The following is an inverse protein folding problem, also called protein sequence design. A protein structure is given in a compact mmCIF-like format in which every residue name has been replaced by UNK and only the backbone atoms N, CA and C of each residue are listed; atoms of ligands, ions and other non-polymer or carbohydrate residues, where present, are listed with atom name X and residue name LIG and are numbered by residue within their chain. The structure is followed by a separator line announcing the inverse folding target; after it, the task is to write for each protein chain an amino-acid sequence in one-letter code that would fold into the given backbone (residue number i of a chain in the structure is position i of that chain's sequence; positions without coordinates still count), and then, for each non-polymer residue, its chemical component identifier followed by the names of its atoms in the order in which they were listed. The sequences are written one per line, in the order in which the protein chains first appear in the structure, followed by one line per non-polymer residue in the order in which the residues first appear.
data_IF_476484856543
#
_entry.id   IF_476484856543
#
_cell.length_a   1.000
_cell.length_b   1.000
_cell.length_c   1.000
_cell.angle_alpha   90.00
_cell.angle_beta   90.00
_cell.angle_gamma   90.00
#
_symmetry.space_group_name_H-M   'P 1'
#
loop_
_entity.id
_entity.type
_entity.pdbx_description
1 polymer ?
#
# COMPACT_ATOMS: atom_id res chain seq x y z
N UNK A 1 5.65 -2.82 -43.01
CA UNK A 1 5.64 -3.73 -42.28
C UNK A 1 6.03 -2.64 -40.59
N UNK A 2 5.42 -2.26 -40.14
CA UNK A 2 5.83 -0.80 -39.56
C UNK A 2 6.14 -1.31 -37.66
N UNK A 3 7.71 -1.07 -37.43
CA UNK A 3 7.76 -1.82 -36.03
C UNK A 3 7.78 -0.76 -35.13
N UNK A 4 6.50 -0.20 -34.84
CA UNK A 4 6.50 1.12 -33.70
C UNK A 4 4.76 0.76 -32.97
N UNK A 5 4.99 -0.26 -32.44
CA UNK A 5 3.38 -0.32 -32.07
C UNK A 5 3.90 -0.97 -30.20
N UNK A 6 5.30 -1.02 -29.76
CA UNK A 6 5.93 -1.44 -28.80
C UNK A 6 5.46 -0.30 -28.29
N UNK A 7 4.43 -0.36 -26.74
CA UNK A 7 4.08 0.59 -25.99
C UNK A 7 5.37 0.63 -24.85
N UNK A 8 5.23 1.61 -24.31
CA UNK A 8 7.16 2.37 -23.32
C UNK A 8 6.83 1.27 -22.45
N UNK A 9 8.26 1.31 -22.08
CA UNK A 9 8.30 -0.03 -20.78
C UNK A 9 7.79 0.92 -19.67
N UNK A 10 7.72 0.13 -18.40
CA UNK A 10 7.59 0.34 -17.13
C UNK A 10 8.25 1.72 -16.64
N UNK A 11 10.21 1.51 -16.80
CA UNK A 11 11.08 2.38 -16.89
C UNK A 11 10.53 4.00 -17.30
N UNK A 12 10.34 3.47 -18.99
CA UNK A 12 9.70 5.01 -20.10
C UNK A 12 9.01 5.36 -19.32
N UNK A 13 7.75 4.83 -18.51
CA UNK A 13 7.12 5.56 -18.16
C UNK A 13 6.83 6.12 -16.71
N UNK A 14 7.66 5.59 -15.60
CA UNK A 14 8.18 6.23 -14.79
C UNK A 14 8.75 7.68 -14.78
N UNK A 15 9.93 7.83 -15.68
CA UNK A 15 10.50 8.78 -15.98
C UNK A 15 9.34 9.73 -16.79
N UNK A 16 8.22 9.80 -17.17
CA UNK A 16 8.10 10.37 -18.25
C UNK A 16 6.25 10.74 -18.29
N UNK A 17 5.93 9.96 -17.56
CA UNK A 17 4.30 9.96 -16.88
C UNK A 17 3.69 8.74 -15.97
N UNK A 18 3.55 9.33 -14.20
CA UNK A 18 3.25 8.52 -13.58
C UNK A 18 1.96 7.95 -13.52
N UNK A 19 1.00 8.68 -14.46
CA UNK A 19 0.10 7.80 -14.88
C UNK A 19 -0.08 6.53 -15.66
N UNK A 20 0.37 6.87 -17.12
CA UNK A 20 0.84 5.76 -17.46
C UNK A 20 1.97 4.51 -16.80
N UNK A 21 2.51 5.13 -16.26
CA UNK A 21 3.09 4.09 -15.31
C UNK A 21 2.68 2.97 -14.19
N UNK A 22 1.55 3.57 -13.62
CA UNK A 22 0.43 3.12 -13.12
C UNK A 22 -0.20 1.99 -13.85
N UNK A 23 -0.94 2.62 -15.30
CA UNK A 23 -1.62 1.88 -15.85
C UNK A 23 -0.98 0.68 -16.25
N UNK A 24 0.41 0.94 -16.58
CA UNK A 24 1.38 -0.60 -16.48
C UNK A 24 1.40 -1.33 -15.21
N UNK A 25 2.04 -1.01 -14.37
CA UNK A 25 2.01 -1.53 -13.63
C UNK A 25 0.77 -2.32 -12.42
N UNK A 26 -0.51 -1.65 -12.61
CA UNK A 26 -1.85 -2.43 -12.10
C UNK A 26 -1.94 -4.06 -12.59
N UNK A 27 -1.09 -4.22 -13.87
CA UNK A 27 -1.63 -4.93 -14.71
C UNK A 27 -0.78 -6.14 -14.55
N UNK A 28 0.38 -5.61 -13.40
CA UNK A 28 1.18 -6.51 -13.31
C UNK A 28 1.56 -7.23 -11.76
N UNK A 29 1.70 -8.58 -11.73
CA UNK A 29 1.90 -9.07 -10.41
C UNK A 29 3.24 -8.13 -9.07
N UNK A 30 2.94 -7.78 -7.89
CA UNK A 30 3.93 -6.26 -7.16
C UNK A 30 5.18 -7.16 -7.98
N UNK A 31 5.87 -7.99 -7.46
CA UNK A 31 7.22 -9.21 -7.70
C UNK A 31 7.73 -8.66 -8.94
N UNK A 32 6.82 -8.37 -10.00
CA UNK A 32 7.44 -8.04 -11.28
C UNK A 32 7.15 -6.49 -11.42
N UNK A 33 6.72 -5.66 -10.87
CA UNK A 33 7.12 -4.53 -11.02
C UNK A 33 8.17 -3.69 -10.12
N UNK A 34 8.29 -4.44 -9.18
CA UNK A 34 9.62 -4.15 -8.47
C UNK A 34 10.89 -4.76 -8.54
N UNK A 35 10.93 -5.85 -9.40
CA UNK A 35 11.91 -6.82 -10.40
C UNK A 35 11.86 -5.26 -11.41
N UNK A 36 11.06 -5.12 -12.39
CA UNK A 36 10.85 -4.07 -12.90
C UNK A 36 11.60 -2.78 -12.87
N UNK A 37 11.62 -2.63 -11.99
CA UNK A 37 12.42 -1.32 -11.10
C UNK A 37 13.19 -1.70 -10.02
N UNK A 38 14.51 -2.51 -10.21
CA UNK A 38 15.47 -2.84 -9.85
C UNK A 38 16.17 -1.76 -9.00
N UNK A 39 16.82 -2.00 -7.94
CA UNK A 39 18.33 -0.96 -6.81
C UNK A 39 18.76 -0.43 -8.11
N UNK A 40 19.41 -0.83 -8.77
CA UNK A 40 20.23 0.27 -9.74
C UNK A 40 19.16 1.36 -10.25
N UNK A 41 17.88 1.18 -11.01
CA UNK A 41 17.18 2.15 -11.74
C UNK A 41 16.90 3.15 -10.71
N UNK A 42 16.41 2.51 -9.49
CA UNK A 42 15.45 3.30 -7.84
C UNK A 42 16.64 4.11 -7.65
N UNK A 43 18.14 3.78 -7.51
CA UNK A 43 19.14 4.51 -7.02
C UNK A 43 19.41 5.53 -8.33
N UNK A 44 19.65 5.43 -9.34
CA UNK A 44 19.50 6.18 -10.60
C UNK A 44 18.41 7.40 -10.56
N UNK A 45 16.91 7.09 -10.00
CA UNK A 45 16.16 7.73 -10.32
C UNK A 45 14.99 8.11 -9.19
N UNK A 46 15.53 7.98 -7.94
CA UNK A 46 14.77 8.10 -6.95
C UNK A 46 13.60 8.81 -6.76
N UNK A 47 13.73 9.71 -7.16
CA UNK A 47 12.75 11.13 -6.97
C UNK A 47 11.51 10.51 -7.96
N UNK A 48 11.82 9.84 -9.11
CA UNK A 48 10.16 9.67 -10.01
C UNK A 48 9.99 8.26 -9.59
N UNK A 49 10.54 7.33 -8.96
CA UNK A 49 10.56 6.19 -8.36
C UNK A 49 9.27 6.13 -7.21
N UNK A 50 9.93 7.38 -6.29
CA UNK A 50 9.09 7.68 -5.50
C UNK A 50 7.71 8.51 -5.76
N UNK A 51 7.74 9.27 -6.42
CA UNK A 51 6.35 9.47 -7.06
C UNK A 51 4.99 8.67 -7.49
N UNK A 52 6.23 7.86 -8.49
CA UNK A 52 5.64 6.52 -9.00
C UNK A 52 4.89 5.25 -8.01
N UNK A 53 5.95 5.06 -6.97
CA UNK A 53 5.34 4.20 -6.02
C UNK A 53 3.98 4.62 -4.72
N UNK A 54 3.92 6.17 -4.94
CA UNK A 54 3.35 6.72 -4.55
C UNK A 54 1.48 6.49 -5.02
N UNK A 55 1.80 7.51 -6.01
CA UNK A 55 0.84 6.79 -6.84
C UNK A 55 0.12 4.88 -7.44
N UNK A 56 1.03 4.15 -7.53
CA UNK A 56 0.91 3.38 -7.77
C UNK A 56 0.22 2.32 -6.16
N UNK A 57 0.69 2.80 -5.16
CA UNK A 57 0.54 2.08 -3.92
C UNK A 57 -1.24 2.12 -3.62
N UNK A 58 -1.80 3.64 -4.02
CA UNK A 58 -3.04 4.58 -4.12
C UNK A 58 -3.86 3.78 -5.29
N UNK A 59 -3.31 3.20 -6.19
CA UNK A 59 -3.92 2.96 -7.19
C UNK A 59 -3.86 0.57 -6.92
N UNK A 60 -3.85 0.50 -5.66
CA UNK A 60 -4.06 -0.88 -5.58
C UNK A 60 -5.04 -1.28 -5.07
N UNK A 61 -5.75 -2.65 -4.78
CA UNK A 61 -6.47 -3.05 -3.47
C UNK A 61 -6.22 -2.90 -2.42
N UNK A 62 -6.87 -2.52 -1.41
CA UNK A 62 -6.54 -2.06 0.14
C UNK A 62 -5.71 -3.11 0.70
N UNK A 63 -5.92 -4.49 0.63
CA UNK A 63 -5.62 -6.26 0.60
C UNK A 63 -4.40 -6.35 0.32
N UNK A 64 -4.04 -5.62 -0.58
CA UNK A 64 -2.71 -6.00 -1.81
C UNK A 64 -1.50 -4.91 -1.34
N UNK A 65 -2.53 -3.86 -0.93
CA UNK A 65 -1.19 -2.36 -0.51
C UNK A 65 -0.23 -2.64 0.50
N UNK A 66 -0.36 -3.31 1.67
CA UNK A 66 0.27 -3.63 2.82
C UNK A 66 1.36 -4.56 2.62
N UNK A 67 1.17 -5.45 1.30
CA UNK A 67 2.18 -6.55 0.63
C UNK A 67 3.11 -5.68 -0.07
N UNK A 68 2.33 -4.63 -1.15
CA UNK A 68 3.59 -3.80 -1.85
C UNK A 68 4.05 -2.55 -0.95
N UNK A 69 3.85 -2.53 0.05
CA UNK A 69 4.04 -0.96 1.21
C UNK A 69 5.22 -1.34 1.63
N UNK A 70 5.45 -2.42 2.34
CA UNK A 70 6.46 -3.38 2.70
C UNK A 70 7.78 -3.59 1.91
N UNK A 71 7.48 -3.93 0.83
CA UNK A 71 8.49 -3.71 -0.49
C UNK A 71 9.64 -2.63 -0.94
N UNK A 72 8.62 -1.38 -0.42
CA UNK A 72 8.59 -0.38 -1.15
C UNK A 72 9.67 0.46 0.07
N UNK A 73 9.31 0.08 1.11
CA UNK A 73 9.55 0.95 2.32
C UNK A 73 11.71 0.32 2.12
N UNK A 74 11.81 -1.39 1.73
CA UNK A 74 12.94 -1.27 1.44
C UNK A 74 13.70 -0.57 0.68
N UNK A 75 12.94 -0.51 -0.47
CA UNK A 75 13.99 0.83 -1.70
C UNK A 75 14.04 2.18 -1.29
N UNK A 76 12.69 2.25 -0.34
CA UNK A 76 12.88 3.87 0.77
C UNK A 76 14.76 3.91 1.15
N UNK A 77 14.87 2.55 1.78
CA UNK A 77 15.52 2.40 3.21
C UNK A 77 17.33 2.18 2.18
N UNK A 78 17.07 1.26 1.17
CA UNK A 78 18.46 0.78 0.51
C UNK A 78 18.76 1.56 -1.05
N UNK A 79 17.40 2.13 -1.74
CA UNK A 79 17.69 2.52 -2.84
C UNK A 79 17.64 3.83 -2.88
N UNK A 80 16.76 4.25 -2.29
CA UNK A 80 16.46 6.17 -2.11
C UNK A 80 17.17 6.76 -0.45
N UNK A 81 17.83 6.41 -0.09
CA UNK A 81 18.93 6.39 0.88
C UNK A 81 19.16 8.25 1.35
N UNK A 82 19.29 8.67 0.02
CA UNK A 82 19.37 9.66 0.21
C UNK A 82 18.69 11.00 0.01
N UNK A 83 17.19 10.40 -0.22
CA UNK A 83 16.44 11.03 -0.41
C UNK A 83 16.37 11.78 1.54
N UNK A 84 15.77 12.62 1.62
CA UNK A 84 15.32 13.83 2.84
C UNK A 84 14.27 13.00 3.14
N UNK A 85 14.60 12.45 4.70
CA UNK A 85 13.83 11.70 5.75
C UNK A 85 12.91 10.47 5.05
N UNK A 86 14.08 9.91 3.66
CA UNK A 86 13.92 8.23 3.18
C UNK A 86 13.01 7.40 4.29
N UNK A 87 13.63 6.91 5.27
CA UNK A 87 13.25 6.16 6.51
C UNK A 87 12.18 6.54 7.18
N UNK A 88 11.76 7.84 7.30
CA UNK A 88 10.55 8.46 7.79
C UNK A 88 9.44 8.07 6.76
N UNK A 89 9.34 8.16 5.47
CA UNK A 89 8.92 8.13 4.28
C UNK A 89 8.34 6.28 4.56
N UNK A 90 9.32 5.74 4.51
CA UNK A 90 9.35 4.15 4.79
C UNK A 90 8.35 3.59 5.72
N UNK A 91 8.51 4.17 7.27
CA UNK A 91 7.77 3.45 8.21
C UNK A 91 5.91 4.30 7.69
N UNK A 92 5.80 5.45 6.94
CA UNK A 92 4.63 6.35 6.38
C UNK A 92 4.15 5.61 5.51
N UNK A 93 4.66 5.20 5.26
CA UNK A 93 3.99 3.91 3.48
C UNK A 93 3.72 2.27 3.94
N UNK A 94 4.44 1.85 5.15
CA UNK A 94 4.26 0.57 5.74
C UNK A 94 2.71 1.00 7.12
N UNK A 95 2.61 2.32 7.47
CA UNK A 95 1.81 2.99 8.26
C UNK A 95 0.40 3.07 8.06
N UNK A 96 0.24 3.88 6.71
CA UNK A 96 -0.57 3.83 5.53
C UNK A 96 -1.46 3.00 5.36
N UNK A 97 -0.54 1.43 4.53
CA UNK A 97 -0.97 0.84 4.28
C UNK A 97 -1.45 -0.54 5.25
N UNK A 98 -1.11 -0.42 6.51
CA UNK A 98 -1.44 -0.96 7.59
C UNK A 98 -2.84 -0.37 7.88
N UNK A 99 -3.12 0.64 7.89
CA UNK A 99 -4.06 1.64 8.58
C UNK A 99 -5.55 0.66 7.56
N UNK A 100 -5.45 1.22 6.09
CA UNK A 100 -6.11 0.29 5.22
C UNK A 100 -6.57 -1.22 5.17
N UNK A 101 -5.38 -1.90 5.66
CA UNK A 101 -5.47 -3.54 6.00
C UNK A 101 -6.35 -3.49 6.99
N UNK A 102 -6.20 -3.26 8.42
CA UNK A 102 -6.86 -3.17 9.39
C UNK A 102 -8.67 -2.42 9.29
N UNK A 103 -8.61 -1.55 8.23
CA UNK A 103 -10.06 -0.95 8.18
C UNK A 103 -10.82 -2.09 7.20
N UNK A 104 -10.23 -2.75 6.09
CA UNK A 104 -10.93 -3.84 5.51
C UNK A 104 -11.34 -5.12 6.55
N UNK A 105 -10.27 -5.40 7.46
CA UNK A 105 -10.37 -6.64 8.06
C UNK A 105 -11.85 -6.26 9.56
N UNK A 106 -11.58 -5.07 9.94
CA UNK A 106 -12.72 -4.92 10.64
C UNK A 106 -13.97 -4.11 10.26
N UNK A 107 -14.53 -4.07 8.74
CA UNK A 107 -14.90 -4.53 7.87
C UNK A 107 -15.94 -5.86 7.95
N UNK A 108 -14.94 -6.42 7.32
CA UNK A 108 -15.22 -8.05 7.35
C UNK A 108 -15.95 -8.29 8.49
N UNK A 109 -15.43 -8.39 9.83
CA UNK A 109 -15.23 -8.60 10.92
C UNK A 109 -16.96 -7.97 11.18
N UNK A 110 -17.27 -6.82 11.05
CA UNK A 110 -18.84 -5.89 10.88
C UNK A 110 -19.86 -6.83 9.95
N UNK A 111 -18.80 -7.24 9.37
CA UNK A 111 -20.52 -8.43 8.26
C UNK A 111 -20.69 -9.63 8.71
N UNK A 112 -19.77 -10.22 9.92
CA UNK A 112 -20.31 -11.78 10.79
C UNK A 112 -21.81 -11.89 11.31
N UNK A 113 -22.16 -10.38 11.63
CA UNK A 113 -23.65 -10.46 11.95
C UNK A 113 -24.57 -10.78 11.38
N UNK A 114 -24.72 -10.49 10.21
CA UNK A 114 -25.53 -10.73 9.26
C UNK A 114 -25.88 -12.41 8.53
N UNK A 115 -24.48 -12.65 8.63
CA UNK A 115 -23.82 -14.61 8.66
C UNK A 115 -24.86 -15.47 9.52
N UNK A 116 -24.38 -14.24 10.90
CA UNK A 116 -25.22 -15.40 12.00
C UNK A 116 -26.65 -15.60 12.34
N UNK A 117 -27.11 -14.33 11.38
CA UNK A 117 -28.81 -14.88 11.28
C UNK A 117 -29.00 -15.90 10.64
N UNK A 118 -28.20 -16.37 9.87
CA UNK A 118 -28.90 -17.63 9.11
C UNK A 118 -29.04 -18.54 9.33
N UNK A 119 -29.91 -19.47 8.68
CA UNK A 119 -30.13 -20.85 9.26
C UNK A 119 -29.04 -21.77 9.07
N UNK A 120 -28.48 -21.40 8.30
CA UNK A 120 -27.03 -22.62 8.00
C UNK A 120 -25.96 -22.05 9.03
N UNK A 121 -25.98 -21.27 10.10
CA UNK A 121 -24.84 -20.52 10.64
C UNK A 121 -24.46 -21.97 11.37
N UNK A 122 -23.38 -22.11 12.12
CA UNK A 122 -22.59 -23.11 13.04
C UNK A 122 -21.79 -21.67 14.11
N UNK A 123 -22.47 -20.87 13.94
CA UNK A 123 -22.21 -20.22 14.93
C UNK A 123 -22.76 -18.91 15.38
N UNK A 124 -22.90 -18.51 16.49
CA UNK A 124 -23.94 -17.05 17.04
C UNK A 124 -23.53 -16.15 17.64
N UNK A 125 -24.26 -15.31 17.78
CA UNK A 125 -24.39 -13.96 18.31
C UNK A 125 -23.10 -13.81 19.44
N UNK A 126 -22.81 -14.81 20.24
CA UNK A 126 -21.79 -14.62 21.26
C UNK A 126 -20.28 -14.39 20.58
N UNK A 127 -20.29 -15.14 19.35
CA UNK A 127 -18.82 -15.03 18.71
C UNK A 127 -18.91 -13.74 17.92
N UNK A 128 -20.01 -13.53 17.11
CA UNK A 128 -20.06 -11.83 16.59
C UNK A 128 -19.67 -10.87 17.37
N UNK A 129 -20.21 -10.73 18.81
CA UNK A 129 -19.94 -9.83 19.79
C UNK A 129 -18.75 -9.48 20.21
N UNK A 130 -18.06 -10.68 19.76
CA UNK A 130 -16.35 -10.46 20.39
C UNK A 130 -15.46 -10.45 18.83
N UNK A 131 -16.01 -10.41 17.92
CA UNK A 131 -15.28 -9.93 16.43
C UNK A 131 -15.73 -8.19 16.00
N UNK A 132 -17.00 -8.05 16.76
CA UNK A 132 -17.19 -6.35 16.73
C UNK A 132 -16.34 -5.81 17.79
N UNK A 133 -16.29 -6.13 19.07
CA UNK A 133 -15.29 -5.27 19.59
C UNK A 133 -13.79 -5.37 19.43
N UNK A 134 -13.41 -6.59 18.46
CA UNK A 134 -12.26 -6.30 17.71
C UNK A 134 -12.03 -5.54 16.83
N UNK A 135 -13.04 -5.47 15.87
CA UNK A 135 -12.88 -4.51 15.07
C UNK A 135 -13.03 -3.25 15.24
N UNK A 136 -13.60 -2.94 16.16
CA UNK A 136 -13.79 -1.60 17.11
C UNK A 136 -12.18 -1.24 17.36
N UNK A 137 -11.24 -2.11 17.97
CA UNK A 137 -9.98 -2.01 18.68
C UNK A 137 -8.95 -1.47 17.05
N UNK A 138 -9.42 -2.57 16.28
CA UNK A 138 -8.43 -2.61 14.95
C UNK A 138 -9.06 -1.04 14.17
N UNK A 139 -10.32 -0.40 14.10
CA UNK A 139 -10.13 0.90 13.87
C UNK A 139 -9.46 1.70 14.47
N UNK A 140 -9.36 1.63 15.43
CA UNK A 140 -9.11 2.88 16.70
C UNK A 140 -7.49 2.47 16.34
N UNK A 141 -6.89 1.53 16.23
CA UNK A 141 -5.31 1.53 15.27
C UNK A 141 -5.05 1.82 13.93
N UNK A 142 -5.74 1.48 13.53
CA UNK A 142 -6.06 2.30 11.90
C UNK A 142 -5.97 3.57 12.02
N UNK A 143 -6.94 4.15 12.91
CA UNK A 143 -6.94 5.84 12.40
C UNK A 143 -5.67 6.49 13.33
N UNK A 144 -5.06 5.73 14.44
CA UNK A 144 -3.58 6.20 15.11
C UNK A 144 -2.46 5.98 13.79
N UNK A 145 -2.68 4.84 13.19
CA UNK A 145 -1.39 4.72 12.24
C UNK A 145 -1.49 5.43 11.16
N UNK A 146 -2.95 6.24 10.64
CA UNK A 146 -3.07 6.78 9.84
C UNK A 146 -2.46 8.51 10.19
N UNK A 147 -3.17 8.80 11.04
CA UNK A 147 -2.01 10.47 11.92
C UNK A 147 -0.92 10.35 11.86
N UNK A 148 -0.32 9.00 12.35
CA UNK A 148 0.97 9.09 12.19
C UNK A 148 2.11 9.20 11.28
N UNK A 149 1.74 7.95 9.90
CA UNK A 149 1.84 8.39 8.57
C UNK A 149 1.92 9.42 8.52
N UNK A 150 0.82 10.17 8.37
CA UNK A 150 0.39 11.74 7.90
C UNK A 150 1.52 12.49 8.90
N UNK A 151 2.11 12.47 9.79
CA UNK A 151 3.18 13.07 10.42
C UNK A 151 4.14 13.29 10.02
N UNK A 152 4.77 11.04 9.60
CA UNK A 152 5.87 11.51 9.02
C UNK A 152 5.79 12.09 7.81
N UNK A 153 5.24 11.62 6.92
CA UNK A 153 5.21 12.68 5.62
C UNK A 153 5.37 13.78 5.95
N UNK A 154 5.02 14.43 6.33
CA UNK A 154 4.91 16.00 6.72
C UNK A 154 6.04 16.51 7.31
N UNK A 155 6.77 15.54 8.27
CA UNK A 155 8.06 16.25 8.76
C UNK A 155 7.70 16.66 9.99
N UNK A 156 6.38 16.22 11.03
CA UNK A 156 5.94 16.50 12.21
C UNK A 156 6.65 15.39 12.91
N UNK A 157 6.89 15.93 14.44
CA UNK A 157 7.28 14.97 15.56
C UNK A 157 6.50 14.04 15.94
N UNK A 158 6.81 12.64 15.91
CA UNK A 158 5.79 11.74 16.86
C UNK A 158 6.60 11.61 18.26
N UNK A 159 5.33 12.23 19.04
CA UNK A 159 5.61 12.00 20.48
C UNK A 159 5.08 10.48 20.87
#
# INVERSE_FOLDING_TARGET
MNPSAQGRTLREAVLADPTEAVAIAVRRPIGGVLSALDEAFVDAHAEASERFFLAWLDALPRTDRIGAARDIADHYILGMAWLPRAYDKAVAVELRSLADALRVVAETQAGYRELSESPDAGFGMPLVERYERVAEQLREIAALASVDAERLMRGDPTD
#
